data_IF_142863912440
#
_entry.id   IF_142863912440
#
_cell.length_a   1.000
_cell.length_b   1.000
_cell.length_c   1.000
_cell.angle_alpha   90.00
_cell.angle_beta   90.00
_cell.angle_gamma   90.00
#
_symmetry.space_group_name_H-M   'P 1'
#
loop_
_entity.id
_entity.type
_entity.pdbx_description
1 polymer ?
#
# COMPACT_ATOMS: atom_id res chain seq x y z
N UNK A 1 5.72 -9.37 17.46
CA UNK A 1 5.96 -7.81 17.47
C UNK A 1 5.22 -7.36 16.59
N UNK A 2 4.68 -6.08 17.07
CA UNK A 2 3.26 -5.91 16.48
C UNK A 2 3.95 -4.28 15.09
N UNK A 3 3.86 -4.80 14.09
CA UNK A 3 4.62 -3.49 13.33
C UNK A 3 3.56 -2.33 13.41
N UNK A 4 4.69 -0.75 13.19
CA UNK A 4 3.68 -0.13 13.37
C UNK A 4 2.84 0.62 12.34
N UNK A 5 1.54 1.13 12.70
CA UNK A 5 0.37 1.09 11.27
C UNK A 5 1.41 2.38 10.67
N UNK A 6 1.63 2.10 9.04
CA UNK A 6 2.37 2.74 8.14
C UNK A 6 1.18 4.23 8.40
N UNK A 7 2.17 5.28 8.10
CA UNK A 7 2.28 6.52 7.62
C UNK A 7 2.73 7.09 6.21
N UNK A 8 1.98 8.36 5.88
CA UNK A 8 2.03 8.77 4.53
C UNK A 8 3.74 9.77 5.03
N UNK A 9 4.65 8.95 4.28
CA UNK A 9 6.12 9.51 4.50
C UNK A 9 6.31 10.39 3.01
N UNK A 10 7.64 11.33 3.45
CA UNK A 10 8.38 11.88 2.42
C UNK A 10 8.98 11.32 0.90
N UNK A 11 9.01 10.53 1.10
CA UNK A 11 10.06 9.43 0.57
C UNK A 11 8.73 8.62 -0.32
N UNK A 12 7.54 8.41 0.66
CA UNK A 12 6.49 7.89 -0.92
C UNK A 12 6.16 9.06 -1.18
N UNK A 13 5.92 10.30 -1.80
CA UNK A 13 5.54 11.21 -2.13
C UNK A 13 5.98 12.12 -3.57
N UNK A 14 7.73 11.57 -2.83
CA UNK A 14 8.73 11.79 -4.12
C UNK A 14 8.98 10.30 -4.90
N UNK A 15 8.65 9.06 -4.54
CA UNK A 15 8.26 7.91 -5.40
C UNK A 15 7.10 8.03 -6.79
N UNK A 16 5.98 9.25 -5.84
CA UNK A 16 4.72 9.04 -7.10
C UNK A 16 5.04 10.28 -7.71
N UNK A 17 5.68 11.20 -7.67
CA UNK A 17 6.31 12.20 -8.32
C UNK A 17 7.51 11.69 -9.66
N UNK A 18 8.61 11.30 -9.00
CA UNK A 18 9.69 11.31 -9.73
C UNK A 18 10.06 9.76 -10.52
N UNK A 19 9.09 8.78 -10.01
CA UNK A 19 9.08 7.51 -11.05
C UNK A 19 6.91 7.88 -11.94
N UNK A 20 6.97 9.08 -11.65
CA UNK A 20 5.31 8.90 -12.14
C UNK A 20 4.35 7.61 -12.19
N UNK A 21 4.30 7.49 -10.65
CA UNK A 21 3.24 6.38 -10.54
C UNK A 21 2.17 6.89 -10.08
N UNK A 22 1.42 6.13 -11.17
CA UNK A 22 -0.44 6.43 -10.61
C UNK A 22 -0.96 5.96 -9.03
N UNK A 23 -0.29 5.03 -8.77
CA UNK A 23 -0.41 4.48 -7.49
C UNK A 23 0.58 3.62 -6.63
N UNK A 24 0.62 3.89 -5.09
CA UNK A 24 1.40 3.11 -4.37
C UNK A 24 0.87 2.31 -3.56
N UNK A 25 0.96 1.01 -3.64
CA UNK A 25 0.42 0.35 -2.18
C UNK A 25 1.76 -0.21 -1.37
N UNK A 26 1.59 0.07 -0.23
CA UNK A 26 2.37 -0.33 0.71
C UNK A 26 1.70 -1.41 2.24
N UNK A 27 2.38 -2.56 1.60
CA UNK A 27 2.13 -3.71 2.35
C UNK A 27 2.59 -4.02 3.75
N UNK A 28 1.97 -4.41 4.85
CA UNK A 28 2.11 -4.06 6.33
C UNK A 28 1.53 -5.75 6.68
N UNK A 29 1.95 -6.37 7.64
CA UNK A 29 1.56 -7.27 8.74
C UNK A 29 0.68 -7.13 9.19
N UNK A 30 -0.82 -6.31 9.32
CA UNK A 30 -1.80 -5.86 10.29
C UNK A 30 -2.90 -6.81 8.95
N UNK A 31 -4.39 -6.17 9.84
CA UNK A 31 -4.99 -6.97 9.00
C UNK A 31 -6.07 -5.80 8.33
N UNK A 32 -5.74 -3.97 8.39
CA UNK A 32 -6.97 -3.35 7.66
C UNK A 32 -6.19 -2.64 6.40
N UNK A 33 -7.32 -2.85 5.33
CA UNK A 33 -6.80 -1.93 4.02
C UNK A 33 -7.20 -0.96 4.31
N UNK A 34 -6.00 0.53 4.67
CA UNK A 34 -6.55 1.89 4.48
C UNK A 34 -6.29 3.16 3.67
N UNK A 35 -6.68 4.02 3.27
CA UNK A 35 -5.85 4.84 2.35
C UNK A 35 -4.74 5.87 3.33
N UNK A 36 -3.62 6.20 2.85
CA UNK A 36 -2.88 6.93 3.38
C UNK A 36 -2.63 8.51 2.25
N UNK A 37 -3.53 8.36 1.55
CA UNK A 37 -3.11 9.65 0.51
C UNK A 37 -4.69 9.16 -0.55
N UNK A 38 -5.10 9.78 -1.44
CA UNK A 38 -5.55 9.95 -2.91
C UNK A 38 -5.13 8.35 -3.64
N UNK A 39 -4.15 8.86 -3.93
CA UNK A 39 -2.94 7.45 -4.94
C UNK A 39 -1.83 6.72 -4.07
N UNK A 40 -2.25 6.60 -2.93
CA UNK A 40 -1.25 5.81 -1.92
C UNK A 40 -2.19 4.77 -0.91
N UNK A 41 -2.49 3.59 -0.90
CA UNK A 41 -2.75 2.57 -0.12
C UNK A 41 -2.31 1.73 0.60
N UNK A 42 -2.65 1.36 2.18
CA UNK A 42 -1.90 0.39 2.71
C UNK A 42 -2.73 -1.07 2.27
N UNK A 43 -2.10 -2.40 2.36
CA UNK A 43 -2.72 -3.31 2.35
C UNK A 43 -2.47 -4.04 2.95
N UNK A 44 -2.91 -5.09 3.79
CA UNK A 44 -2.48 -6.26 4.66
C UNK A 44 -1.76 -7.40 4.21
N UNK A 45 -0.49 -7.79 3.98
CA UNK A 45 0.21 -8.90 3.52
C UNK A 45 -0.33 -10.16 3.43
N UNK A 46 -1.63 -10.49 4.03
CA UNK A 46 -2.70 -11.61 3.80
C UNK A 46 -3.50 -11.48 2.68
N UNK A 47 -3.77 -10.19 1.65
CA UNK A 47 -4.29 -10.52 0.44
C UNK A 47 -3.43 -10.78 -0.41
N UNK A 48 -1.65 -10.64 -0.12
CA UNK A 48 -1.10 -11.33 -1.34
C UNK A 48 -0.67 -12.83 -1.11
N UNK A 49 -1.23 -13.59 0.11
CA UNK A 49 -1.39 -15.06 0.45
C UNK A 49 -2.23 -15.74 -1.04
N UNK A 50 -3.01 -15.30 -1.79
CA UNK A 50 -3.63 -16.34 -2.37
C UNK A 50 -3.87 -15.54 -3.69
N UNK A 51 -4.22 -16.44 -4.78
CA UNK A 51 -3.91 -16.22 -6.38
C UNK A 51 -5.57 -15.21 -6.68
N UNK A 52 -5.77 -14.63 -5.69
CA UNK A 52 -6.82 -13.69 -5.36
C UNK A 52 -5.94 -11.97 -5.30
N UNK A 53 -4.58 -11.74 -5.32
CA UNK A 53 -4.25 -10.92 -5.01
C UNK A 53 -4.05 -10.10 -6.28
N UNK A 54 -3.88 -10.85 -7.24
CA UNK A 54 -3.73 -9.99 -8.56
C UNK A 54 -5.31 -9.16 -8.73
N UNK A 55 -6.38 -9.97 -8.92
CA UNK A 55 -7.46 -8.74 -8.57
C UNK A 55 -7.84 -7.93 -7.71
N UNK A 56 -6.96 -7.85 -6.49
CA UNK A 56 -6.76 -6.92 -5.64
C UNK A 56 -6.35 -5.64 -6.09
N UNK A 57 -5.06 -5.78 -6.49
CA UNK A 57 -4.37 -5.00 -7.54
C UNK A 57 -4.71 -3.86 -8.84
N UNK A 58 -5.22 -4.48 -9.53
CA UNK A 58 -6.03 -4.27 -10.48
C UNK A 58 -7.14 -3.40 -10.53
N UNK A 59 -7.54 -2.91 -9.25
CA UNK A 59 -9.03 -2.14 -9.37
C UNK A 59 -8.51 -0.48 -8.49
#
# INVERSE_FOLDING_TARGET
MQADAPRLTPSMRSALTDLGLNRLWVVYPGEQAYRLAENVEVIPASLLADDKGAAFLDR
#
